data_IF_625937458314
#
_entry.id   IF_625937458314
#
_cell.length_a   1.000
_cell.length_b   1.000
_cell.length_c   1.000
_cell.angle_alpha   90.00
_cell.angle_beta   90.00
_cell.angle_gamma   90.00
#
_symmetry.space_group_name_H-M   'P 1'
#
loop_
_entity.id
_entity.type
_entity.pdbx_description
1 polymer ?
#
# COMPACT_ATOMS: atom_id res chain seq x y z
N UNK A 1 -10.79 2.60 -23.40
CA UNK A 1 -9.80 1.81 -22.68
C UNK A 1 -10.31 2.79 -21.72
N UNK A 2 -10.93 1.95 -20.48
CA UNK A 2 -10.92 1.85 -19.28
C UNK A 2 -9.89 2.04 -18.02
N UNK A 3 -10.00 3.00 -17.46
CA UNK A 3 -8.96 3.22 -16.22
C UNK A 3 -9.28 3.27 -15.22
N UNK A 4 -8.76 2.49 -14.40
CA UNK A 4 -8.98 1.93 -12.96
C UNK A 4 -7.49 3.05 -11.89
N UNK A 5 -8.58 4.06 -10.93
CA UNK A 5 -8.15 4.15 -10.58
C UNK A 5 -8.15 4.08 -8.73
N UNK A 6 -6.69 3.40 -8.32
CA UNK A 6 -6.88 2.94 -6.73
C UNK A 6 -5.98 3.89 -5.58
N UNK A 7 -6.54 4.19 -4.77
CA UNK A 7 -6.64 4.89 -4.00
C UNK A 7 -6.60 4.23 -2.78
N UNK A 8 -4.92 3.96 -2.57
CA UNK A 8 -4.14 3.28 -1.04
C UNK A 8 -3.95 4.27 -0.13
N UNK A 9 -5.09 4.74 1.20
CA UNK A 9 -4.17 5.35 2.00
C UNK A 9 -3.09 4.72 2.95
N UNK A 10 -1.99 5.38 2.61
CA UNK A 10 -0.62 4.83 3.41
C UNK A 10 -0.55 5.16 5.03
N UNK A 11 -1.21 6.08 5.11
CA UNK A 11 -1.57 6.89 7.04
C UNK A 11 -1.73 5.40 7.69
N UNK A 12 -2.80 4.94 7.36
CA UNK A 12 -3.47 3.21 7.71
C UNK A 12 -2.96 2.06 8.35
N UNK A 13 -1.00 2.48 8.31
CA UNK A 13 -0.31 1.58 8.89
C UNK A 13 -0.44 0.76 9.80
N UNK A 14 -0.57 1.83 10.76
CA UNK A 14 -1.16 1.25 12.23
C UNK A 14 -2.67 0.89 12.80
N UNK A 15 -3.45 0.97 12.06
CA UNK A 15 -4.99 1.14 11.83
C UNK A 15 -5.52 -0.41 11.71
N UNK A 16 -6.38 -1.09 12.18
CA UNK A 16 -7.32 -2.23 11.63
C UNK A 16 -8.36 -1.85 10.76
N UNK A 17 -8.69 -2.95 10.30
CA UNK A 17 -10.45 -2.58 10.07
C UNK A 17 -11.64 -2.52 11.27
N UNK A 18 -12.51 -1.70 10.45
CA UNK A 18 -14.16 -1.57 11.71
C UNK A 18 -14.72 -2.86 11.82
N UNK A 19 -14.36 -3.62 10.79
CA UNK A 19 -15.05 -4.90 10.73
C UNK A 19 -14.54 -6.34 10.88
N UNK A 20 -13.18 -6.04 11.14
CA UNK A 20 -11.60 -6.93 11.98
C UNK A 20 -11.02 -6.56 12.18
N UNK A 21 -10.99 -6.44 13.74
CA UNK A 21 -9.70 -5.68 14.67
C UNK A 21 -7.96 -6.76 14.52
N UNK A 22 -8.18 -7.86 13.57
CA UNK A 22 -7.09 -8.47 13.71
C UNK A 22 -6.28 -8.21 12.07
N UNK A 23 -7.03 -7.69 11.46
CA UNK A 23 -6.65 -7.12 9.95
C UNK A 23 -6.02 -5.91 9.93
N UNK A 24 -5.17 -5.56 9.32
CA UNK A 24 -4.14 -4.66 9.13
C UNK A 24 -4.98 -3.86 7.92
N UNK A 25 -5.15 -1.90 8.47
CA UNK A 25 -5.55 -1.52 7.28
C UNK A 25 -5.07 -1.59 5.45
N UNK A 26 -3.48 -1.13 5.75
CA UNK A 26 -2.58 -1.22 4.97
C UNK A 26 -2.65 -2.41 4.42
N UNK A 27 -2.42 -3.71 4.81
CA UNK A 27 -2.33 -4.97 4.40
C UNK A 27 -3.59 -5.57 3.68
N UNK A 28 -4.68 -4.87 4.26
CA UNK A 28 -6.17 -5.40 3.27
C UNK A 28 -5.92 -4.49 1.83
N UNK A 29 -5.23 -3.11 1.90
CA UNK A 29 -5.30 -2.25 0.79
C UNK A 29 -3.76 -3.05 -0.12
N UNK A 30 -3.18 -3.76 0.17
CA UNK A 30 -2.46 -4.57 -0.57
C UNK A 30 -2.80 -5.21 -1.55
N UNK A 31 -3.93 -6.60 -0.55
CA UNK A 31 -4.78 -7.40 -0.94
C UNK A 31 -5.68 -7.04 -2.12
N UNK A 32 -6.15 -5.95 -1.64
CA UNK A 32 -7.34 -5.94 -2.79
C UNK A 32 -6.74 -4.85 -4.24
N UNK A 33 -5.52 -4.63 -3.96
CA UNK A 33 -4.98 -4.03 -5.27
C UNK A 33 -4.01 -5.17 -6.00
N UNK A 34 -3.95 -6.42 -5.45
CA UNK A 34 -3.70 -7.50 -5.73
C UNK A 34 -4.44 -8.55 -6.65
N UNK A 35 -5.91 -8.34 -6.00
CA UNK A 35 -6.94 -8.86 -6.82
C UNK A 35 -7.36 -8.20 -7.70
N UNK A 36 -7.65 -6.90 -7.80
CA UNK A 36 -8.00 -6.07 -8.49
C UNK A 36 -6.88 -6.16 -9.77
N UNK A 37 -5.35 -5.97 -10.03
CA UNK A 37 -4.64 -5.65 -10.99
C UNK A 37 -4.27 -7.24 -11.38
N UNK A 38 -4.61 -8.28 -11.03
CA UNK A 38 -4.34 -9.45 -11.55
C UNK A 38 -5.92 -10.15 -11.83
N UNK A 39 -6.95 -9.27 -12.17
CA UNK A 39 -8.03 -9.86 -12.96
C UNK A 39 -8.17 -9.75 -14.30
N UNK A 40 -8.22 -11.70 -14.54
CA UNK A 40 -8.07 -11.26 -16.22
C UNK A 40 -9.35 -10.39 -17.03
N UNK A 41 -10.52 -10.11 -16.19
CA UNK A 41 -11.25 -9.20 -17.25
C UNK A 41 -10.66 -7.93 -17.06
N UNK A 42 -9.78 -7.49 -15.96
CA UNK A 42 -9.10 -5.79 -16.50
C UNK A 42 -7.89 -6.08 -16.59
N UNK A 43 -7.33 -6.59 -17.81
CA UNK A 43 -5.89 -6.93 -18.49
C UNK A 43 -5.87 -5.72 -19.24
N UNK A 44 -6.93 -4.90 -19.85
CA UNK A 44 -6.42 -4.18 -21.04
C UNK A 44 -6.64 -3.25 -20.31
N UNK A 45 -7.46 -2.84 -18.99
CA UNK A 45 -7.35 -1.39 -18.44
C UNK A 45 -5.94 -0.82 -18.13
N UNK A 46 -6.07 0.49 -18.01
CA UNK A 46 -5.19 1.50 -17.32
C UNK A 46 -5.00 1.41 -16.07
N UNK A 47 -3.69 0.99 -15.12
CA UNK A 47 -3.96 1.10 -13.74
C UNK A 47 -3.41 2.72 -13.30
N UNK A 48 -4.14 3.61 -12.35
CA UNK A 48 -3.53 4.59 -11.45
C UNK A 48 -3.72 4.22 -10.23
N UNK A 49 -1.98 4.17 -9.63
CA UNK A 49 -2.51 3.95 -8.13
C UNK A 49 -1.71 5.64 -7.40
N UNK A 50 -2.41 5.89 -6.56
CA UNK A 50 -2.27 6.55 -5.54
C UNK A 50 -2.25 6.32 -4.06
N UNK A 51 -0.67 6.79 -3.63
CA UNK A 51 -0.48 6.83 -2.85
C UNK A 51 -0.96 8.09 -1.62
N UNK A 52 -2.63 7.90 -1.07
CA UNK A 52 -3.10 8.73 -0.47
C UNK A 52 -2.43 9.23 0.64
N UNK A 53 -2.85 9.98 1.49
CA UNK A 53 -2.61 10.39 3.07
C UNK A 53 -1.22 10.76 3.35
N UNK A 54 -0.55 11.48 2.58
CA UNK A 54 0.91 11.17 2.71
C UNK A 54 1.29 12.06 3.60
N UNK A 55 0.64 13.50 3.75
CA UNK A 55 0.72 14.42 5.38
C UNK A 55 0.59 13.79 6.36
N UNK A 56 -0.67 13.05 6.51
CA UNK A 56 -0.90 11.97 7.81
C UNK A 56 0.27 11.13 8.18
N UNK A 57 0.81 10.74 7.52
CA UNK A 57 1.42 9.43 6.93
C UNK A 57 3.20 9.92 7.67
N UNK A 58 3.43 11.27 7.05
CA UNK A 58 4.42 11.85 7.36
C UNK A 58 4.44 12.43 8.59
N UNK A 59 3.32 12.79 9.43
CA UNK A 59 3.08 13.05 10.45
C UNK A 59 3.21 12.27 11.92
N UNK A 60 2.59 10.96 11.56
CA UNK A 60 3.00 9.37 11.86
C UNK A 60 4.44 9.47 12.64
N UNK A 61 5.09 9.12 11.44
CA UNK A 61 6.20 9.03 11.20
C UNK A 61 7.14 10.08 12.49
N UNK A 62 7.08 11.45 12.25
CA UNK A 62 7.60 12.30 12.53
C UNK A 62 6.96 12.49 14.37
N UNK A 63 5.87 12.17 14.82
CA UNK A 63 5.77 11.61 16.20
C UNK A 63 6.16 10.04 16.44
N UNK A 64 7.16 9.26 15.97
CA UNK A 64 7.69 8.21 16.54
C UNK A 64 6.86 7.05 16.14
N UNK A 65 6.19 7.00 15.61
CA UNK A 65 5.28 5.89 14.67
C UNK A 65 5.93 4.97 14.12
N UNK A 66 6.89 3.45 14.37
CA UNK A 66 7.09 3.04 13.51
C UNK A 66 6.77 2.19 12.57
N UNK A 67 6.89 2.23 11.14
CA UNK A 67 6.20 1.56 9.97
C UNK A 67 6.67 -0.38 10.17
N UNK A 68 7.77 -0.38 10.82
CA UNK A 68 8.29 -1.85 11.39
C UNK A 68 7.39 -2.34 12.31
N UNK A 69 6.92 -1.61 13.29
CA UNK A 69 5.98 -2.17 14.30
C UNK A 69 5.13 -2.96 13.84
N UNK A 70 4.43 -2.59 12.83
CA UNK A 70 2.90 -2.58 12.08
C UNK A 70 3.55 -3.65 10.86
N UNK A 71 4.45 -3.71 10.15
CA UNK A 71 4.78 -4.33 8.73
C UNK A 71 6.06 -4.97 9.23
N UNK A 72 5.84 -6.33 9.40
CA UNK A 72 6.77 -6.84 9.79
C UNK A 72 7.91 -7.33 8.70
N UNK A 73 7.79 -6.89 7.31
CA UNK A 73 8.64 -7.39 6.12
C UNK A 73 9.22 -5.80 5.91
N UNK A 74 8.38 -5.11 6.56
CA UNK A 74 9.95 -3.66 6.48
C UNK A 74 11.06 -4.12 7.36
N UNK A 75 11.02 -4.43 8.28
CA UNK A 75 11.94 -4.76 9.00
C UNK A 75 13.37 -3.49 9.66
N UNK A 76 14.30 -3.61 9.51
CA UNK A 76 14.98 -2.27 9.94
C UNK A 76 15.69 -1.39 9.41
N UNK A 77 14.82 -1.32 8.57
CA UNK A 77 14.72 -0.11 7.95
C UNK A 77 14.40 1.04 8.55
N UNK A 78 15.16 2.63 7.70
CA UNK A 78 15.23 3.91 8.75
C UNK A 78 13.61 4.29 8.58
N UNK A 79 13.45 4.90 9.75
CA UNK A 79 11.39 5.37 10.00
C UNK A 79 11.37 6.53 9.30
N UNK A 80 11.97 7.13 8.40
CA UNK A 80 11.90 8.53 7.60
C UNK A 80 11.02 8.26 6.49
N UNK A 81 10.12 9.26 6.18
CA UNK A 81 9.69 9.31 5.01
C UNK A 81 9.98 8.71 3.54
N UNK A 82 11.05 9.09 3.37
CA UNK A 82 11.60 8.62 2.07
C UNK A 82 11.80 6.96 2.10
N UNK A 83 12.63 6.57 3.15
CA UNK A 83 12.28 4.95 3.01
C UNK A 83 11.13 4.18 3.18
N UNK A 84 10.36 4.67 4.15
CA UNK A 84 9.18 4.28 4.21
C UNK A 84 7.84 4.11 3.02
N UNK A 85 7.87 5.20 2.31
CA UNK A 85 7.24 5.73 1.24
C UNK A 85 7.78 4.85 0.00
N UNK A 86 9.12 4.63 -0.20
CA UNK A 86 10.13 3.82 -1.07
C UNK A 86 9.70 2.34 -0.72
N UNK A 87 9.19 1.84 0.02
CA UNK A 87 9.01 0.47 0.41
C UNK A 87 7.48 0.39 -0.03
N UNK A 88 6.79 1.03 0.76
CA UNK A 88 5.42 1.05 0.17
C UNK A 88 5.04 1.14 -0.99
N UNK A 89 5.67 2.03 -1.88
CA UNK A 89 5.53 2.46 -3.08
C UNK A 89 6.37 0.61 -3.88
N UNK A 90 6.88 0.34 -3.66
CA UNK A 90 8.07 -1.51 -3.97
C UNK A 90 7.00 -2.18 -4.17
N UNK A 91 6.04 -2.32 -2.59
CA UNK A 91 4.95 -3.50 -2.41
C UNK A 91 3.89 -3.27 -3.23
N UNK A 92 3.58 -1.91 -3.64
CA UNK A 92 2.19 -2.21 -4.62
C UNK A 92 2.60 -2.41 -6.20
N UNK A 93 3.87 -1.98 -6.46
CA UNK A 93 4.35 -1.63 -7.65
C UNK A 93 4.71 -3.00 -8.36
N UNK A 94 5.22 -3.96 -7.48
CA UNK A 94 5.95 -4.75 -7.62
C UNK A 94 4.43 -6.05 -8.20
N UNK A 95 3.65 -5.74 -7.60
CA UNK A 95 2.37 -6.44 -7.59
C UNK A 95 1.18 -6.42 -9.17
N UNK A 96 1.59 -5.11 -9.58
CA UNK A 96 1.19 -4.18 -10.86
C UNK A 96 2.26 -5.19 -12.10
N UNK A 97 3.60 -5.57 -11.73
CA UNK A 97 4.66 -5.25 -13.12
C UNK A 97 4.47 -7.11 -12.78
N UNK A 98 3.99 -7.74 -12.15
CA UNK A 98 4.02 -9.27 -12.36
C UNK A 98 2.96 -9.58 -12.77
N UNK A 99 1.82 -8.97 -13.15
CA UNK A 99 0.67 -9.49 -13.75
C UNK A 99 0.79 -9.13 -15.14
N UNK A 100 1.80 -7.61 -16.01
CA UNK A 100 1.78 -7.68 -16.90
C UNK A 100 3.69 -8.35 -17.48
N UNK A 101 3.80 -8.94 -16.82
CA UNK A 101 4.98 -9.99 -16.82
C UNK A 101 4.73 -11.44 -17.79
N UNK A 102 2.70 -11.44 -17.90
CA UNK A 102 2.10 -12.93 -17.93
C UNK A 102 0.85 -12.67 -19.13
#
# INVERSE_FOLDING_TARGET
MDSIIFLAPISCFDQTLAEDSKVNRLADSVTLWSEISTNPLLKSSNFILFLNKTDIFRRKLDAGVKLADYIVSYGKRPNNFESTTTYIRKKFGKLLQLFLSV
#
